data_IF_412543221656
#
_entry.id   IF_412543221656
#
_cell.length_a   1.000
_cell.length_b   1.000
_cell.length_c   1.000
_cell.angle_alpha   90.00
_cell.angle_beta   90.00
_cell.angle_gamma   90.00
#
_symmetry.space_group_name_H-M   'P 1'
#
loop_
_entity.id
_entity.type
_entity.pdbx_description
1 polymer ?
#
# COMPACT_ATOMS: atom_id res chain seq x y z
N UNK A 1 -49.16 23.41 -32.41
CA UNK A 1 -47.56 25.01 -31.87
C UNK A 1 -48.61 25.41 -30.86
N UNK A 2 -48.56 25.61 -29.85
CA UNK A 2 -48.81 26.59 -28.90
C UNK A 2 -48.42 26.32 -27.38
N UNK A 3 -46.81 26.93 -27.07
CA UNK A 3 -45.94 26.86 -26.18
C UNK A 3 -47.01 26.82 -24.87
N UNK A 4 -46.61 26.43 -23.67
CA UNK A 4 -46.73 27.03 -22.17
C UNK A 4 -45.49 25.93 -21.13
N UNK A 5 -44.85 26.18 -20.41
CA UNK A 5 -44.01 27.26 -19.61
C UNK A 5 -43.03 27.50 -19.54
N UNK A 6 -42.83 29.25 -19.03
CA UNK A 6 -40.90 29.01 -18.21
C UNK A 6 -41.04 28.72 -17.21
N UNK A 7 -39.88 28.25 -16.78
CA UNK A 7 -38.94 27.69 -15.43
C UNK A 7 -39.11 28.34 -14.60
N UNK A 8 -39.31 29.16 -13.71
CA UNK A 8 -39.39 30.46 -12.24
C UNK A 8 -38.09 30.00 -11.91
N UNK A 9 -37.07 30.68 -11.27
CA UNK A 9 -35.83 30.93 -10.87
C UNK A 9 -35.76 30.83 -9.35
N UNK A 10 -34.77 30.10 -8.80
CA UNK A 10 -34.08 30.60 -7.35
C UNK A 10 -34.05 29.36 -6.32
N UNK A 11 -32.73 28.81 -5.97
CA UNK A 11 -32.03 27.88 -5.46
C UNK A 11 -30.71 28.11 -5.13
N UNK A 12 -29.98 29.57 -5.03
CA UNK A 12 -28.47 29.42 -4.94
C UNK A 12 -28.09 29.03 -3.64
N UNK A 13 -27.29 28.37 -3.33
CA UNK A 13 -26.35 28.16 -1.96
C UNK A 13 -25.51 27.64 -2.21
N UNK A 14 -24.82 29.07 -1.52
CA UNK A 14 -23.55 29.20 -1.43
C UNK A 14 -22.64 27.88 -0.78
N UNK A 15 -20.94 27.74 -1.00
CA UNK A 15 -20.21 26.33 0.28
C UNK A 15 -19.77 27.45 0.92
N UNK A 16 -19.97 26.92 2.11
CA UNK A 16 -19.12 26.93 3.25
C UNK A 16 -18.12 26.47 3.96
N UNK A 17 -17.33 27.74 3.70
CA UNK A 17 -16.20 28.19 4.27
C UNK A 17 -15.61 27.03 5.19
N UNK A 18 -13.90 26.21 4.95
CA UNK A 18 -13.09 25.62 5.72
C UNK A 18 -12.77 26.64 6.68
N UNK A 19 -12.51 26.09 7.70
CA UNK A 19 -11.53 26.61 8.71
C UNK A 19 -10.37 25.32 9.07
N UNK A 20 -8.95 26.54 9.26
CA UNK A 20 -7.57 26.48 8.96
C UNK A 20 -7.40 25.44 10.25
N UNK A 21 -6.35 24.74 9.56
CA UNK A 21 -5.32 23.90 10.54
C UNK A 21 -4.38 24.49 11.82
N UNK A 22 -4.39 23.32 13.34
CA UNK A 22 -4.00 23.67 14.70
C UNK A 22 -2.33 23.56 14.55
N UNK A 23 -1.70 24.26 14.51
CA UNK A 23 -0.54 23.44 14.98
C UNK A 23 -0.18 23.27 16.27
N UNK A 24 0.61 22.53 16.21
CA UNK A 24 1.87 22.43 17.54
C UNK A 24 1.43 22.44 19.05
N UNK A 25 1.66 20.75 19.52
CA UNK A 25 2.69 21.12 20.72
C UNK A 25 3.56 19.55 21.33
N UNK A 26 4.73 19.09 20.45
CA UNK A 26 5.71 18.73 20.90
C UNK A 26 5.88 18.69 22.60
N UNK A 27 5.31 17.60 23.18
CA UNK A 27 5.50 17.39 24.68
C UNK A 27 7.07 17.18 25.13
N UNK A 28 8.10 18.18 24.84
CA UNK A 28 9.57 17.93 25.65
C UNK A 28 8.80 17.42 27.02
N UNK A 29 10.53 16.33 27.25
CA UNK A 29 10.64 15.66 28.81
C UNK A 29 10.80 16.65 29.78
N UNK A 30 9.59 16.40 31.31
CA UNK A 30 9.80 17.04 32.11
C UNK A 30 11.23 16.42 32.86
N UNK A 31 11.86 17.42 33.25
CA UNK A 31 13.22 17.63 34.21
C UNK A 31 12.57 17.04 35.58
N UNK A 32 12.76 16.03 35.81
CA UNK A 32 12.85 15.91 37.39
C UNK A 32 14.77 15.96 37.76
N UNK A 33 14.97 17.08 38.23
CA UNK A 33 15.90 17.55 39.06
C UNK A 33 16.25 16.83 40.13
N UNK A 34 17.03 16.35 40.67
CA UNK A 34 17.07 16.22 42.05
C UNK A 34 18.66 16.21 42.96
N UNK A 35 18.92 16.96 43.99
CA UNK A 35 20.32 16.90 43.98
C UNK A 35 21.20 15.79 43.93
N UNK A 36 22.79 16.23 43.98
CA UNK A 36 23.78 16.58 44.79
C UNK A 36 24.01 14.98 45.94
N UNK A 37 24.47 14.54 46.39
CA UNK A 37 25.05 13.44 46.84
C UNK A 37 26.70 13.22 46.40
N UNK A 38 27.87 13.42 47.12
CA UNK A 38 29.35 13.23 46.55
C UNK A 38 29.50 11.74 46.64
N UNK A 39 30.89 11.77 45.78
CA UNK A 39 32.08 10.53 46.42
C UNK A 39 33.03 10.53 45.21
N UNK A 40 33.64 11.74 45.50
CA UNK A 40 34.82 11.82 45.04
C UNK A 40 35.85 10.48 45.00
N UNK A 41 35.78 9.77 43.86
CA UNK A 41 37.22 8.72 43.98
C UNK A 41 38.27 9.42 42.13
N UNK A 42 39.28 9.77 42.45
CA UNK A 42 40.30 9.80 41.30
C UNK A 42 40.40 8.87 40.76
N UNK A 43 40.07 8.71 39.74
CA UNK A 43 40.38 7.56 38.56
C UNK A 43 41.44 7.89 38.15
N UNK A 44 42.66 7.68 38.23
CA UNK A 44 44.22 8.19 37.34
C UNK A 44 44.06 7.45 36.38
N UNK A 45 44.00 9.14 35.69
CA UNK A 45 44.38 8.94 34.37
C UNK A 45 45.30 8.17 33.77
N UNK A 46 45.50 6.48 32.91
CA UNK A 46 46.22 6.58 32.57
C UNK A 46 45.63 6.76 30.92
N UNK A 47 46.38 7.48 30.40
CA UNK A 47 46.26 8.28 28.79
C UNK A 47 46.82 7.65 28.04
N UNK A 48 46.42 6.07 27.55
CA UNK A 48 46.80 5.73 26.23
C UNK A 48 45.70 5.81 25.15
N UNK A 49 46.46 7.11 24.28
CA UNK A 49 45.61 6.83 23.05
C UNK A 49 45.35 5.82 21.93
N UNK A 50 44.97 4.68 21.99
CA UNK A 50 44.84 3.56 20.98
C UNK A 50 43.70 4.09 20.43
N UNK A 51 44.74 4.69 19.05
CA UNK A 51 43.81 4.93 18.03
C UNK A 51 42.63 4.10 17.66
N UNK A 52 41.48 5.16 16.70
CA UNK A 52 40.62 4.05 16.55
C UNK A 52 41.00 2.94 15.38
N UNK A 53 41.31 1.81 15.19
CA UNK A 53 41.15 1.68 14.13
C UNK A 53 40.08 1.51 13.27
N UNK A 54 40.90 2.16 12.43
CA UNK A 54 40.00 2.83 11.40
C UNK A 54 39.41 1.54 10.21
N UNK A 55 39.10 0.56 10.46
CA UNK A 55 38.91 -0.38 9.85
C UNK A 55 37.90 -0.14 8.80
N UNK A 56 38.72 0.71 8.28
CA UNK A 56 37.99 0.85 6.32
C UNK A 56 38.32 -0.54 5.64
N UNK A 57 36.88 -0.71 6.27
CA UNK A 57 35.99 -2.15 5.21
C UNK A 57 36.16 -1.29 3.96
N UNK A 58 37.45 -1.48 3.45
CA UNK A 58 37.53 -1.76 1.98
C UNK A 58 36.66 -2.71 1.46
N UNK A 59 35.50 -2.06 1.34
CA UNK A 59 34.25 -3.15 0.67
C UNK A 59 34.62 -3.52 -0.56
N UNK A 60 35.30 -4.47 -0.99
CA UNK A 60 36.01 -5.04 -2.22
C UNK A 60 34.97 -4.43 -3.21
N UNK A 61 34.84 -3.72 -4.52
CA UNK A 61 34.18 -3.37 -5.49
C UNK A 61 33.21 -5.21 -5.94
N UNK A 62 34.00 -5.81 -5.52
CA UNK A 62 33.38 -7.11 -5.54
C UNK A 62 31.87 -7.38 -4.33
N UNK A 63 32.24 -7.40 -3.52
CA UNK A 63 31.33 -7.20 -2.47
C UNK A 63 30.53 -6.42 -3.10
N UNK A 64 30.00 -5.07 -3.14
CA UNK A 64 29.17 -4.16 -3.66
C UNK A 64 28.20 -4.82 -4.71
N UNK A 65 29.15 -5.69 -6.19
CA UNK A 65 28.89 -5.89 -7.15
C UNK A 65 27.44 -7.15 -6.82
N UNK A 66 28.11 -7.86 -5.49
CA UNK A 66 27.50 -9.01 -5.27
C UNK A 66 26.73 -8.78 -4.29
N UNK A 67 26.39 -7.85 -2.97
CA UNK A 67 25.14 -7.08 -2.61
C UNK A 67 24.34 -6.55 -3.66
N UNK A 68 24.24 -5.87 -4.86
CA UNK A 68 23.49 -5.31 -5.71
C UNK A 68 22.76 -6.35 -6.53
N UNK A 69 23.62 -7.36 -6.52
CA UNK A 69 23.38 -8.37 -7.52
C UNK A 69 22.24 -9.26 -6.75
N UNK A 70 22.13 -9.44 -5.25
CA UNK A 70 21.40 -9.81 -4.40
C UNK A 70 20.05 -9.24 -4.19
N UNK A 71 20.27 -8.04 -3.76
CA UNK A 71 19.46 -7.05 -3.44
C UNK A 71 18.16 -6.67 -5.04
N UNK A 72 18.45 -6.89 -6.14
CA UNK A 72 18.19 -6.96 -7.38
C UNK A 72 17.20 -8.24 -7.47
N UNK A 73 17.60 -9.24 -7.00
CA UNK A 73 16.97 -10.96 -7.36
C UNK A 73 15.95 -10.84 -6.13
N UNK A 74 16.26 -10.38 -4.77
CA UNK A 74 15.34 -10.01 -3.96
C UNK A 74 14.09 -9.44 -3.90
N UNK A 75 14.57 -8.33 -4.89
CA UNK A 75 13.44 -7.60 -5.27
C UNK A 75 12.47 -8.27 -6.36
N UNK A 76 13.24 -8.68 -7.23
CA UNK A 76 12.54 -9.53 -8.64
C UNK A 76 11.37 -10.47 -7.47
N UNK A 77 11.98 -11.41 -7.05
CA UNK A 77 11.45 -12.54 -6.36
C UNK A 77 10.07 -12.02 -5.41
N UNK A 78 11.00 -10.57 -4.15
CA UNK A 78 9.00 -10.24 -3.78
C UNK A 78 8.39 -8.89 -4.62
N UNK A 79 8.46 -8.99 -5.96
CA UNK A 79 7.48 -8.60 -6.85
C UNK A 79 6.96 -9.52 -7.27
N UNK A 80 7.64 -11.25 -7.87
CA UNK A 80 6.85 -12.16 -8.04
C UNK A 80 5.66 -12.47 -7.13
N UNK A 81 6.12 -12.39 -5.69
CA UNK A 81 5.12 -13.13 -4.59
C UNK A 81 4.49 -12.28 -4.44
N UNK A 82 4.19 -11.04 -4.55
CA UNK A 82 3.36 -10.12 -4.35
C UNK A 82 2.32 -10.17 -5.16
N UNK A 83 2.96 -10.64 -6.79
CA UNK A 83 1.53 -10.37 -7.64
C UNK A 83 0.86 -11.61 -7.28
N UNK A 84 1.89 -13.21 -6.87
CA UNK A 84 1.13 -14.47 -6.63
C UNK A 84 -0.36 -14.09 -5.82
N UNK A 85 0.33 -13.37 -4.43
CA UNK A 85 -0.59 -13.05 -3.26
C UNK A 85 -2.07 -12.66 -3.58
N UNK A 86 -1.91 -11.27 -4.27
CA UNK A 86 -3.20 -10.75 -5.01
C UNK A 86 -3.78 -11.31 -5.75
N UNK A 87 -3.20 -12.52 -6.80
CA UNK A 87 -4.30 -12.95 -7.62
C UNK A 87 -4.76 -14.02 -7.30
N UNK A 88 -3.99 -14.89 -5.89
CA UNK A 88 -4.63 -16.13 -4.89
C UNK A 88 -5.90 -15.35 -4.36
N UNK A 89 -6.08 -14.16 -4.01
CA UNK A 89 -6.89 -13.27 -2.69
C UNK A 89 -7.76 -13.09 -3.95
N UNK A 90 -7.74 -12.68 -5.04
CA UNK A 90 -8.84 -12.04 -6.20
C UNK A 90 -9.47 -13.58 -6.34
N UNK A 91 -9.22 -14.44 -7.04
CA UNK A 91 -9.10 -16.41 -7.24
C UNK A 91 -10.56 -16.15 -5.40
N UNK A 92 -9.80 -16.32 -4.80
CA UNK A 92 -10.56 -16.55 -3.00
C UNK A 92 -12.41 -15.63 -3.27
N UNK A 93 -11.84 -14.58 -3.44
CA UNK A 93 -13.03 -13.68 -3.22
C UNK A 93 -14.34 -14.32 -4.55
N UNK A 94 -13.49 -14.79 -5.81
CA UNK A 94 -14.57 -15.05 -6.96
C UNK A 94 -15.59 -16.13 -6.32
N UNK A 95 -13.88 -16.90 -5.67
CA UNK A 95 -14.69 -18.51 -5.26
C UNK A 95 -16.14 -18.40 -4.10
N UNK A 96 -15.75 -17.28 -3.57
CA UNK A 96 -16.83 -17.27 -2.43
C UNK A 96 -18.30 -16.38 -2.98
N UNK A 97 -18.02 -15.83 -4.02
CA UNK A 97 -19.10 -15.13 -4.49
C UNK A 97 -20.05 -15.89 -6.01
N UNK A 98 -19.30 -16.80 -5.86
CA UNK A 98 -19.88 -17.79 -7.24
C UNK A 98 -19.84 -19.40 -7.03
N UNK A 99 -19.29 -19.72 -5.49
CA UNK A 99 -19.29 -20.90 -5.26
C UNK A 99 -18.96 -21.81 -6.75
N UNK A 100 -17.84 -21.27 -7.34
CA UNK A 100 -16.69 -21.97 -8.23
C UNK A 100 -15.60 -22.69 -8.02
N UNK A 101 -14.66 -23.53 -8.18
CA UNK A 101 -13.47 -24.13 -8.06
C UNK A 101 -12.48 -22.66 -8.03
N UNK A 102 -11.48 -23.22 -7.93
CA UNK A 102 -9.90 -22.73 -7.80
C UNK A 102 -9.72 -22.45 -9.01
N UNK A 103 -9.79 -23.51 -9.60
CA UNK A 103 -9.47 -24.30 -11.25
C UNK A 103 -10.27 -22.75 -12.21
N UNK A 104 -11.90 -22.62 -11.81
CA UNK A 104 -12.72 -22.01 -12.35
C UNK A 104 -12.84 -20.64 -12.23
N UNK A 105 -12.09 -20.17 -10.70
CA UNK A 105 -11.75 -18.66 -10.57
C UNK A 105 -10.41 -18.32 -11.50
N UNK A 106 -9.49 -18.84 -11.38
CA UNK A 106 -8.55 -18.59 -12.70
C UNK A 106 -8.54 -18.45 -14.12
N UNK A 107 -9.50 -19.32 -14.55
CA UNK A 107 -10.08 -19.49 -15.79
C UNK A 107 -10.75 -17.92 -16.16
N UNK A 108 -11.80 -17.68 -15.13
CA UNK A 108 -12.71 -16.82 -15.19
C UNK A 108 -11.80 -15.26 -15.32
N UNK A 109 -10.66 -15.29 -13.79
CA UNK A 109 -10.01 -14.14 -13.94
C UNK A 109 -8.98 -13.76 -15.41
N UNK A 110 -8.75 -14.98 -16.40
CA UNK A 110 -8.02 -14.73 -17.25
C UNK A 110 -8.90 -14.75 -18.40
N UNK A 111 -9.97 -15.29 -18.54
CA UNK A 111 -11.42 -14.48 -19.95
C UNK A 111 -11.34 -13.56 -19.33
N UNK A 112 -11.67 -12.29 -18.36
CA UNK A 112 -12.00 -11.33 -18.23
C UNK A 112 -10.76 -10.49 -18.58
N UNK A 113 -9.38 -10.53 -18.36
CA UNK A 113 -8.07 -10.07 -18.42
C UNK A 113 -8.03 -9.79 -19.95
N UNK A 114 -8.64 -11.11 -21.27
CA UNK A 114 -8.31 -10.98 -22.00
C UNK A 114 -9.67 -10.30 -22.63
N UNK A 115 -10.98 -10.17 -22.48
CA UNK A 115 -11.80 -9.45 -22.66
C UNK A 115 -11.71 -7.76 -22.66
N UNK A 116 -11.57 -7.59 -21.37
CA UNK A 116 -10.80 -5.86 -20.86
C UNK A 116 -9.49 -5.47 -21.34
N UNK A 117 -8.81 -6.17 -22.13
CA UNK A 117 -7.00 -6.09 -22.48
C UNK A 117 -6.34 -5.76 -21.47
N UNK A 118 -6.86 -6.00 -20.08
CA UNK A 118 -5.95 -5.66 -18.51
C UNK A 118 -5.40 -6.61 -18.31
N UNK A 119 -4.35 -6.21 -17.31
CA UNK A 119 -2.91 -7.32 -17.16
C UNK A 119 -4.15 -8.12 -15.80
N UNK A 120 -4.03 -9.67 -15.85
CA UNK A 120 -4.50 -10.31 -14.76
C UNK A 120 -4.21 -9.91 -13.24
N UNK A 121 -2.80 -9.23 -13.13
CA UNK A 121 -2.64 -8.75 -12.07
C UNK A 121 -3.56 -7.04 -11.32
N UNK A 122 -3.45 -6.58 -12.09
CA UNK A 122 -4.28 -5.17 -12.08
C UNK A 122 -5.67 -5.44 -11.99
N UNK A 123 -6.48 -6.02 -12.47
CA UNK A 123 -7.27 -6.91 -12.68
C UNK A 123 -7.78 -7.73 -11.04
N UNK A 124 -6.92 -8.61 -10.97
CA UNK A 124 -7.12 -9.22 -9.31
C UNK A 124 -6.99 -7.90 -8.02
N UNK A 125 -5.84 -6.75 -8.31
CA UNK A 125 -6.05 -5.65 -7.51
C UNK A 125 -7.71 -4.96 -7.64
N UNK A 126 -7.98 -4.55 -8.38
CA UNK A 126 -8.95 -4.03 -8.21
C UNK A 126 -9.89 -4.71 -7.78
N UNK A 127 -10.49 -6.36 -7.94
CA UNK A 127 -11.44 -7.02 -7.21
C UNK A 127 -11.18 -7.01 -5.72
N UNK A 128 -9.42 -7.23 -5.21
CA UNK A 128 -9.48 -7.18 -3.97
C UNK A 128 -9.82 -6.02 -3.62
N UNK A 129 -9.71 -4.63 -3.78
CA UNK A 129 -9.98 -3.27 -3.63
C UNK A 129 -10.91 -3.05 -3.40
N UNK A 130 -11.98 -3.50 -4.34
CA UNK A 130 -13.61 -3.73 -4.18
C UNK A 130 -14.03 -4.55 -3.26
N UNK A 131 -13.54 -5.53 -2.85
CA UNK A 131 -13.83 -6.08 -2.10
C UNK A 131 -13.29 -5.78 -0.49
N UNK A 132 -12.10 -4.98 -0.15
CA UNK A 132 -12.03 -4.16 0.94
C UNK A 132 -12.80 -2.83 1.15
N UNK A 133 -13.76 -2.63 0.13
CA UNK A 133 -14.51 -1.20 0.07
C UNK A 133 -13.81 -0.01 -0.52
N UNK A 134 -12.48 -0.33 -0.85
CA UNK A 134 -11.51 0.98 -1.42
C UNK A 134 -12.01 1.51 -2.53
N UNK A 135 -11.92 1.12 -3.11
CA UNK A 135 -12.28 1.57 -4.67
C UNK A 135 -13.37 0.75 -5.23
N UNK A 136 -14.70 1.36 -5.99
CA UNK A 136 -15.37 0.61 -6.75
C UNK A 136 -14.95 -0.36 -7.84
N UNK A 137 -15.26 -1.36 -8.05
CA UNK A 137 -14.90 -2.28 -9.37
C UNK A 137 -15.26 -1.33 -10.93
N UNK A 138 -14.22 -1.35 -11.46
CA UNK A 138 -14.82 -0.71 -13.06
C UNK A 138 -15.87 -1.30 -13.27
N UNK A 139 -16.54 -0.27 -14.20
CA UNK A 139 -17.70 -1.02 -15.19
C UNK A 139 -17.43 -2.03 -16.13
N UNK A 140 -16.04 -1.98 -16.53
CA UNK A 140 -16.26 -3.07 -17.59
C UNK A 140 -15.76 -4.26 -17.12
N UNK A 141 -14.87 -4.83 -15.87
CA UNK A 141 -14.89 -5.62 -14.95
C UNK A 141 -16.15 -6.15 -14.46
N UNK A 142 -16.99 -5.11 -13.72
CA UNK A 142 -18.41 -5.64 -13.41
C UNK A 142 -19.12 -6.59 -14.52
N UNK A 143 -19.51 -6.06 -15.60
CA UNK A 143 -20.23 -6.53 -16.20
C UNK A 143 -19.41 -7.87 -17.08
N UNK A 144 -17.88 -7.99 -16.91
CA UNK A 144 -17.36 -8.89 -17.59
C UNK A 144 -17.67 -10.27 -16.81
N UNK A 145 -17.73 -9.74 -15.19
CA UNK A 145 -17.98 -11.03 -14.00
C UNK A 145 -19.36 -11.26 -14.27
N UNK A 146 -19.98 -10.74 -14.87
CA UNK A 146 -21.96 -10.70 -14.72
C UNK A 146 -22.21 -11.33 -16.03
N UNK A 147 -21.22 -11.35 -16.68
CA UNK A 147 -21.52 -12.44 -18.37
C UNK A 147 -20.79 -13.69 -17.96
N UNK A 148 -19.97 -13.84 -17.92
CA UNK A 148 -19.24 -14.85 -17.24
C UNK A 148 -19.86 -15.91 -16.07
N UNK A 149 -20.30 -15.00 -15.53
CA UNK A 149 -21.02 -16.06 -13.78
C UNK A 149 -22.73 -14.98 -13.85
N UNK A 150 -23.07 -16.04 -14.66
CA UNK A 150 -24.97 -15.53 -14.61
C UNK A 150 -25.46 -15.59 -12.92
N UNK A 151 -25.95 -14.62 -12.59
CA UNK A 151 -26.72 -14.89 -11.23
C UNK A 151 -27.26 -15.71 -11.19
N UNK A 152 -27.57 -16.72 -9.68
CA UNK A 152 -28.58 -17.92 -9.94
C UNK A 152 -29.30 -17.51 -8.60
N UNK A 153 -30.59 -16.87 -9.04
CA UNK A 153 -31.67 -16.92 -9.21
C UNK A 153 -32.14 -17.99 -7.95
#
# INVERSE_FOLDING_TARGET
MRHRPGVDTVGSRSPLSVPPQRAGRNHGPSSARRDLGGASVEFPMTTTPTAPLSRHLLASPVDDDRVHHLELEVSQLRTAMASRAVIEQAKGILMLLTGCTDQVAFDVLTHISSTTHRKVRDLAVAITDSACGRRPLPADVQDAIRDVCPPQH
#
